data_IF_176089633658
#
_entry.id   IF_176089633658
#
_cell.length_a   1.000
_cell.length_b   1.000
_cell.length_c   1.000
_cell.angle_alpha   90.00
_cell.angle_beta   90.00
_cell.angle_gamma   90.00
#
_symmetry.space_group_name_H-M   'P 1'
#
loop_
_entity.id
_entity.type
_entity.pdbx_description
1 polymer ?
#
# COMPACT_ATOMS: atom_id res chain seq x y z
N UNK A 1 -20.49 -7.45 -0.44
CA UNK A 1 -19.26 -8.23 -0.46
C UNK A 1 -18.34 -7.74 0.54
N UNK A 2 -17.90 -8.69 1.58
CA UNK A 2 -16.75 -8.46 2.57
C UNK A 2 -15.66 -9.28 2.46
N UNK A 3 -14.51 -8.06 2.56
CA UNK A 3 -13.00 -8.84 2.18
C UNK A 3 -13.16 -9.42 3.88
N UNK A 4 -12.17 -10.56 4.02
CA UNK A 4 -11.81 -11.04 5.75
C UNK A 4 -9.74 -10.56 5.08
N UNK A 5 -9.18 -9.89 5.82
CA UNK A 5 -8.09 -9.00 6.51
C UNK A 5 -7.97 -9.39 7.76
N UNK A 6 -6.65 -10.65 8.09
CA UNK A 6 -6.16 -10.70 9.54
C UNK A 6 -4.51 -9.58 9.65
N UNK A 7 -5.36 -9.38 10.87
CA UNK A 7 -3.93 -8.49 11.25
C UNK A 7 -3.08 -8.69 12.52
N UNK A 8 -2.03 -8.09 12.09
CA UNK A 8 -1.37 -8.50 13.25
C UNK A 8 -0.82 -7.60 14.48
N UNK A 9 -1.36 -6.63 15.40
CA UNK A 9 -1.60 -5.74 16.24
C UNK A 9 -0.56 -5.98 17.47
N UNK A 10 0.50 -4.93 17.49
CA UNK A 10 1.22 -4.90 18.52
C UNK A 10 -0.09 -3.98 19.09
N UNK A 11 -0.81 -4.33 20.56
CA UNK A 11 -1.35 -3.87 21.10
C UNK A 11 -0.81 -2.88 22.23
N UNK A 12 -0.14 -2.87 22.85
CA UNK A 12 0.71 -2.26 23.60
C UNK A 12 1.62 -0.74 23.20
N UNK A 13 1.86 -1.16 22.16
CA UNK A 13 2.22 0.18 21.23
C UNK A 13 1.21 0.83 20.24
N UNK A 14 -0.03 0.41 20.37
CA UNK A 14 -1.30 0.54 19.39
C UNK A 14 -1.07 0.41 18.16
N UNK A 15 -0.11 -0.21 17.32
CA UNK A 15 0.44 -0.01 16.01
C UNK A 15 0.06 -1.39 14.98
N UNK A 16 -0.33 -1.51 14.18
CA UNK A 16 -0.49 -2.37 13.03
C UNK A 16 0.98 -3.22 12.52
N UNK A 17 1.03 -4.65 12.74
CA UNK A 17 2.54 -4.82 12.51
C UNK A 17 2.68 -5.04 11.00
N UNK A 18 1.36 -5.63 10.51
CA UNK A 18 1.43 -6.27 8.97
C UNK A 18 -0.14 -7.11 8.58
N UNK A 19 -0.41 -6.93 8.04
CA UNK A 19 -2.07 -7.15 7.23
C UNK A 19 -1.97 -8.88 6.52
N UNK A 20 -2.18 -9.35 6.67
CA UNK A 20 -2.39 -10.41 5.50
C UNK A 20 -3.83 -10.62 4.70
N UNK A 21 -4.18 -10.69 3.58
CA UNK A 21 -5.48 -11.17 2.72
C UNK A 21 -5.28 -11.48 1.64
N UNK A 22 -5.75 -11.70 0.83
CA UNK A 22 -6.06 -12.49 -0.49
C UNK A 22 -5.74 -11.49 -1.50
N UNK A 23 -5.45 -11.80 -2.79
CA UNK A 23 -4.97 -11.28 -3.55
C UNK A 23 -5.95 -10.43 -4.31
N UNK A 24 -7.02 -10.67 -4.30
CA UNK A 24 -8.36 -9.61 -4.69
C UNK A 24 -8.45 -8.74 -3.81
N UNK A 25 -8.49 -8.68 -2.48
CA UNK A 25 -8.20 -7.51 -1.90
C UNK A 25 -6.86 -6.36 -2.29
N UNK A 26 -5.90 -6.95 -2.11
CA UNK A 26 -4.73 -6.47 -2.62
C UNK A 26 -4.67 -5.36 -3.94
N UNK A 27 -5.26 -6.54 -4.87
CA UNK A 27 -5.43 -6.02 -6.72
C UNK A 27 -6.15 -4.81 -5.92
N UNK A 28 -7.22 -4.86 -5.47
CA UNK A 28 -7.95 -3.68 -5.50
C UNK A 28 -7.85 -1.99 -5.10
N UNK A 29 -6.79 -2.98 -3.30
CA UNK A 29 -6.47 -1.89 -2.73
C UNK A 29 -5.58 -0.93 -3.82
N UNK A 30 -4.97 -1.65 -4.47
CA UNK A 30 -3.69 -1.00 -5.53
C UNK A 30 -4.15 0.01 -5.96
N UNK A 31 -5.33 -0.79 -6.79
CA UNK A 31 -6.16 0.04 -8.12
C UNK A 31 -6.69 1.45 -7.61
N UNK A 32 -6.99 1.69 -6.45
CA UNK A 32 -7.36 2.70 -6.08
C UNK A 32 -6.09 3.72 -5.97
N UNK A 33 -4.88 2.91 -5.80
CA UNK A 33 -3.75 3.89 -5.32
C UNK A 33 -2.90 3.83 -6.52
N UNK A 34 -2.81 3.46 -7.68
CA UNK A 34 -2.36 3.91 -9.03
C UNK A 34 -2.17 4.78 -9.21
N UNK A 35 -4.03 5.92 -9.29
CA UNK A 35 -2.96 6.89 -9.91
C UNK A 35 -2.84 8.24 -8.98
N UNK A 36 -3.25 8.45 -7.50
CA UNK A 36 -2.54 8.66 -6.53
C UNK A 36 -1.07 9.01 -7.02
N UNK A 37 -0.32 7.36 -6.58
CA UNK A 37 0.91 6.90 -6.57
C UNK A 37 1.71 7.91 -7.51
N UNK A 38 1.24 7.57 -9.18
CA UNK A 38 1.68 7.79 -10.07
C UNK A 38 1.46 9.48 -10.19
N UNK A 39 0.65 9.65 -9.36
CA UNK A 39 0.68 11.42 -9.68
C UNK A 39 1.87 11.86 -8.36
N UNK A 40 1.82 11.19 -7.64
CA UNK A 40 2.88 11.89 -6.29
C UNK A 40 4.29 11.45 -6.92
N UNK A 41 4.50 10.25 -7.03
CA UNK A 41 6.05 9.67 -7.84
C UNK A 41 6.44 10.54 -9.27
N UNK A 42 5.71 11.19 -9.94
CA UNK A 42 5.57 12.25 -10.99
C UNK A 42 6.06 13.98 -10.51
N UNK A 43 5.31 14.04 -9.21
CA UNK A 43 5.40 15.49 -8.73
C UNK A 43 6.39 15.29 -7.70
N UNK A 44 7.27 14.25 -7.52
CA UNK A 44 8.39 13.91 -6.86
C UNK A 44 10.03 13.68 -7.36
N UNK A 45 9.38 13.63 -8.94
CA UNK A 45 10.75 13.46 -9.62
C UNK A 45 11.50 11.73 -9.91
N UNK A 46 10.33 11.20 -9.56
CA UNK A 46 10.64 9.83 -9.57
C UNK A 46 11.47 9.35 -8.69
N UNK A 47 11.81 9.99 -7.59
CA UNK A 47 12.47 9.51 -6.51
C UNK A 47 11.70 10.35 -5.05
N UNK A 48 11.08 9.94 -5.13
CA UNK A 48 9.82 10.26 -3.93
C UNK A 48 10.73 10.77 -2.49
N UNK A 49 11.96 9.17 -2.21
CA UNK A 49 12.13 9.55 -1.25
C UNK A 49 11.24 9.57 0.06
N UNK A 50 10.04 9.16 -0.45
CA UNK A 50 8.81 8.40 0.90
C UNK A 50 9.09 7.52 1.24
N UNK A 51 9.76 6.81 2.41
CA UNK A 51 9.23 5.24 2.43
C UNK A 51 9.63 4.52 1.73
N UNK A 52 8.41 3.50 1.28
CA UNK A 52 8.87 2.32 0.09
C UNK A 52 7.74 3.12 -1.27
N UNK A 53 7.51 4.03 -1.24
CA UNK A 53 6.28 4.58 -2.13
C UNK A 53 7.14 4.45 -3.60
N UNK A 54 8.39 4.35 -3.93
CA UNK A 54 8.79 4.21 -4.81
C UNK A 54 9.12 3.07 -5.45
N UNK A 55 8.95 2.03 -4.83
CA UNK A 55 9.17 0.08 -4.63
C UNK A 55 7.51 -0.10 -4.92
N UNK A 56 6.68 0.36 -4.30
CA UNK A 56 4.92 0.54 -4.50
C UNK A 56 5.02 0.69 -6.01
N UNK A 57 5.50 2.28 -6.41
CA UNK A 57 4.55 2.17 -7.24
C UNK A 57 5.67 1.37 -8.66
N UNK A 58 6.74 0.88 -8.39
CA UNK A 58 7.44 0.10 -9.40
C UNK A 58 6.50 -1.43 -9.23
N UNK A 59 6.44 -1.57 -8.24
CA UNK A 59 4.95 -3.00 -8.48
C UNK A 59 3.82 -3.23 -9.33
N UNK A 60 3.43 -2.09 -9.34
CA UNK A 60 2.01 -1.83 -9.96
C UNK A 60 2.33 -1.28 -11.72
N UNK A 61 3.34 -0.94 -11.59
CA UNK A 61 3.58 -0.10 -13.31
C UNK A 61 3.97 -1.68 -14.00
#
# INVERSE_FOLDING_TARGET
PTVAVKMFVDKEKKRVLFAESDKEFVDVLFSFLTLPLGTIVRLLGKQSQIGCLDELYRSVE
#
